data_IF_238174895722
#
_entry.id   IF_238174895722
#
_cell.length_a   1.000
_cell.length_b   1.000
_cell.length_c   1.000
_cell.angle_alpha   90.00
_cell.angle_beta   90.00
_cell.angle_gamma   90.00
#
_symmetry.space_group_name_H-M   'P 1'
#
loop_
_entity.id
_entity.type
_entity.pdbx_description
1 polymer ?
#
# COMPACT_ATOMS: atom_id res chain seq x y z
N UNK A 1 -6.98 8.18 -6.85
CA UNK A 1 -5.82 8.94 -5.80
C UNK A 1 -4.79 8.91 -6.94
N UNK A 2 -3.50 9.70 -6.79
CA UNK A 2 -1.92 9.49 -7.95
C UNK A 2 -1.09 9.64 -7.02
N UNK A 3 -0.52 10.82 -6.14
CA UNK A 3 0.14 11.00 -5.17
C UNK A 3 0.14 9.68 -4.11
N UNK A 4 -0.69 9.47 -3.90
CA UNK A 4 -0.98 8.71 -2.32
C UNK A 4 0.17 7.24 -3.32
N UNK A 5 -0.32 6.76 -4.15
CA UNK A 5 0.66 5.55 -4.78
C UNK A 5 1.81 5.98 -4.55
N UNK A 6 1.91 6.59 -4.71
CA UNK A 6 3.86 6.80 -4.92
C UNK A 6 4.29 7.67 -3.76
N UNK A 7 3.62 7.93 -2.67
CA UNK A 7 3.83 8.11 -1.35
C UNK A 7 3.98 6.62 -0.62
N UNK A 8 2.74 5.80 -0.93
CA UNK A 8 3.08 4.64 0.03
C UNK A 8 4.42 3.30 -0.66
N UNK A 9 4.93 3.57 -1.90
CA UNK A 9 5.63 3.15 -2.34
C UNK A 9 6.61 3.16 -2.03
N UNK A 10 7.30 4.75 -1.79
CA UNK A 10 8.77 5.18 -1.32
C UNK A 10 8.39 4.56 0.12
N UNK A 11 7.49 4.66 0.98
CA UNK A 11 7.32 4.65 2.49
C UNK A 11 7.54 2.85 2.75
N UNK A 12 6.79 1.85 1.81
CA UNK A 12 7.14 0.60 1.93
C UNK A 12 8.51 0.14 1.21
N UNK A 13 8.82 0.82 1.05
CA UNK A 13 10.59 0.50 0.14
C UNK A 13 11.36 1.02 1.49
N UNK A 14 11.35 2.39 2.19
CA UNK A 14 11.66 2.69 3.20
C UNK A 14 11.38 1.88 4.72
N UNK A 15 10.11 1.49 4.99
CA UNK A 15 10.47 0.30 5.88
C UNK A 15 10.92 -0.81 5.48
N UNK A 16 10.56 -1.54 4.55
CA UNK A 16 11.85 -2.83 3.91
C UNK A 16 13.05 -2.58 3.92
N UNK A 17 13.87 -1.55 3.34
CA UNK A 17 15.72 -1.32 3.82
C UNK A 17 15.61 -1.21 5.19
N UNK A 18 14.56 -0.47 6.04
CA UNK A 18 14.79 -0.77 7.44
C UNK A 18 14.97 -2.05 8.25
N UNK A 19 13.93 -2.97 7.67
CA UNK A 19 14.02 -3.94 8.44
C UNK A 19 15.09 -5.09 7.86
N UNK A 20 15.51 -4.47 6.90
CA UNK A 20 16.49 -5.20 6.13
C UNK A 20 18.00 -5.25 6.86
N UNK A 21 18.38 -3.67 7.45
CA UNK A 21 19.11 -3.11 7.71
C UNK A 21 20.70 -3.12 6.59
N UNK A 22 19.60 -3.43 5.18
CA UNK A 22 20.35 -3.11 4.02
C UNK A 22 19.69 -2.32 3.34
N UNK A 23 20.17 -1.77 1.85
CA UNK A 23 19.66 -1.18 0.68
C UNK A 23 20.05 -2.53 -0.40
N UNK A 24 20.26 -3.56 -0.28
CA UNK A 24 20.64 -4.58 -1.64
C UNK A 24 19.60 -5.15 -1.58
N UNK A 25 19.27 -5.48 -3.16
CA UNK A 25 17.64 -5.72 -3.46
C UNK A 25 17.03 -7.14 -3.10
N UNK A 26 18.03 -7.70 -2.71
CA UNK A 26 17.32 -9.46 -2.22
C UNK A 26 17.05 -9.47 -1.09
N UNK A 27 17.76 -8.57 -0.11
CA UNK A 27 17.18 -8.46 1.27
C UNK A 27 16.02 -7.55 1.60
N UNK A 28 16.05 -6.47 0.73
CA UNK A 28 14.63 -5.27 0.51
C UNK A 28 13.56 -6.28 -0.17
N UNK A 29 13.54 -7.24 -1.15
CA UNK A 29 12.44 -8.06 -1.32
C UNK A 29 12.46 -8.40 0.07
N UNK A 30 13.00 -9.87 0.13
CA UNK A 30 12.92 -10.79 1.28
C UNK A 30 12.43 -10.12 2.41
N UNK A 31 12.50 -8.60 2.67
CA UNK A 31 11.57 -7.79 3.94
C UNK A 31 10.66 -7.42 3.87
N UNK A 32 10.47 -6.85 2.51
CA UNK A 32 9.32 -6.46 2.44
C UNK A 32 7.91 -7.41 1.83
N UNK A 33 8.13 -8.71 1.28
CA UNK A 33 7.56 -10.04 2.00
C UNK A 33 7.13 -10.30 3.11
N UNK A 34 7.56 -9.46 3.87
CA UNK A 34 7.14 -9.65 5.80
C UNK A 34 6.53 -8.88 6.59
N UNK A 35 6.16 -7.73 5.67
CA UNK A 35 5.32 -6.38 5.96
C UNK A 35 4.04 -6.50 6.00
N UNK A 36 3.30 -6.41 7.77
CA UNK A 36 1.76 -6.76 7.48
C UNK A 36 1.66 -5.64 8.56
N UNK A 37 0.08 -5.12 8.37
CA UNK A 37 -0.22 -4.00 9.01
C UNK A 37 0.02 -2.90 9.00
N UNK A 38 0.89 -2.14 7.25
CA UNK A 38 1.38 -1.30 7.20
C UNK A 38 0.54 -0.68 6.79
N UNK A 39 0.08 0.94 7.34
CA UNK A 39 -0.79 1.74 7.33
C UNK A 39 -0.54 2.90 6.06
N UNK A 40 -1.30 2.36 4.74
CA UNK A 40 -0.98 3.30 4.28
C UNK A 40 -1.84 4.20 3.20
N UNK A 41 -1.60 5.50 2.72
CA UNK A 41 -2.90 6.14 2.35
C UNK A 41 -4.31 5.16 1.28
N UNK A 42 -3.18 4.45 0.82
CA UNK A 42 -4.41 3.50 -0.17
C UNK A 42 -5.00 2.56 0.72
N UNK A 43 -4.59 2.31 1.66
CA UNK A 43 -4.98 1.01 2.73
C UNK A 43 -4.18 -0.02 3.39
N UNK A 44 -4.52 -0.72 4.13
CA UNK A 44 -3.66 -1.30 5.02
C UNK A 44 -2.57 -2.60 4.30
N UNK A 45 -2.10 -2.34 4.09
CA UNK A 45 -0.68 -3.38 3.44
C UNK A 45 -0.25 -4.52 4.26
N UNK A 46 -0.36 -6.01 3.87
CA UNK A 46 -0.35 -7.11 3.88
C UNK A 46 0.77 -8.13 3.02
N UNK A 47 1.34 -7.72 3.20
CA UNK A 47 2.53 -8.61 1.90
C UNK A 47 2.37 -10.32 2.37
N UNK A 48 2.96 -10.97 1.36
CA UNK A 48 3.37 -12.69 1.24
C UNK A 48 4.16 -12.50 0.15
N UNK A 49 4.79 -13.78 0.29
CA UNK A 49 5.77 -14.24 -0.81
C UNK A 49 5.05 -14.75 -1.92
N UNK A 50 3.70 -14.97 -1.69
CA UNK A 50 2.79 -15.05 -2.64
C UNK A 50 2.09 -13.99 -3.41
N UNK A 51 1.71 -12.47 -2.65
CA UNK A 51 0.90 -11.67 -3.18
C UNK A 51 2.09 -10.07 -2.64
N UNK A 52 2.26 -10.02 -3.63
CA UNK A 52 2.87 -8.75 -3.87
C UNK A 52 2.19 -7.24 -3.78
N UNK A 53 0.63 -7.74 -4.02
CA UNK A 53 0.07 -6.07 -4.14
C UNK A 53 -0.25 -6.02 -2.52
N UNK A 54 -0.81 -6.92 -1.27
CA UNK A 54 -1.06 -6.68 -0.12
C UNK A 54 -2.30 -5.68 0.28
N UNK A 55 -3.27 -5.85 -0.91
CA UNK A 55 -3.60 -4.81 -0.32
C UNK A 55 -5.65 -5.91 -0.98
N UNK A 56 -6.89 -5.96 -0.59
CA UNK A 56 -7.84 -6.74 -0.92
C UNK A 56 -9.20 -5.82 -1.10
N UNK A 57 -10.10 -6.28 -1.17
CA UNK A 57 -11.45 -5.35 -1.49
C UNK A 57 -11.65 -4.38 -0.26
N UNK A 58 -11.09 -4.38 1.38
CA UNK A 58 -11.45 -3.30 1.71
C UNK A 58 -10.56 -2.51 1.82
N UNK A 59 -9.78 -2.24 1.10
CA UNK A 59 -8.84 -0.77 0.92
C UNK A 59 -9.70 -0.37 -0.71
N UNK A 60 -11.26 -0.82 -0.89
CA UNK A 60 -12.17 0.29 -2.12
C UNK A 60 -13.12 0.68 -1.44
N UNK A 61 -13.73 1.78 -1.82
CA UNK A 61 -14.94 2.57 -1.34
C UNK A 61 -14.98 3.13 -3.29
N UNK A 62 -16.51 2.67 -3.29
CA UNK A 62 -17.25 2.75 -4.37
C UNK A 62 -17.30 4.34 -4.17
N UNK A 63 -17.29 5.41 -5.02
CA UNK A 63 -17.44 6.66 -5.63
C UNK A 63 -18.66 7.68 -6.48
N UNK A 64 -19.22 8.32 -6.57
CA UNK A 64 -20.31 8.85 -7.58
C UNK A 64 -19.48 9.99 -7.76
N UNK A 65 -19.94 10.54 -8.59
CA UNK A 65 -19.40 11.95 -9.46
C UNK A 65 -21.15 12.99 -9.48
N UNK A 66 -21.36 14.10 -8.34
CA UNK A 66 -22.41 14.47 -8.10
C UNK A 66 -22.32 16.10 -7.89
N UNK A 67 -22.58 16.78 -8.95
CA UNK A 67 -22.09 18.33 -8.81
C UNK A 67 -21.35 18.79 -9.27
N UNK A 68 -20.02 17.74 -9.76
CA UNK A 68 -18.97 18.26 -10.42
C UNK A 68 -17.86 17.50 -8.68
N UNK A 69 -18.06 16.88 -8.26
CA UNK A 69 -17.30 16.77 -6.96
C UNK A 69 -17.67 15.34 -6.96
N UNK A 70 -16.51 14.24 -5.99
CA UNK A 70 -16.74 13.32 -5.23
C UNK A 70 -17.26 13.22 -4.43
N UNK A 71 -18.46 11.84 -4.29
CA UNK A 71 -19.23 11.56 -3.09
C UNK A 71 -18.44 10.11 -2.71
N UNK A 72 -18.61 9.83 -1.71
CA UNK A 72 -19.04 8.28 -1.26
C UNK A 72 -19.78 7.82 -1.63
N UNK A 73 -20.44 6.83 -2.28
CA UNK A 73 -21.31 6.17 -2.37
C UNK A 73 -22.21 5.33 -1.03
N UNK A 74 -23.00 6.02 -0.76
CA UNK A 74 -23.40 5.43 0.62
C UNK A 74 -24.33 4.03 0.18
N UNK A 75 -24.79 3.10 1.20
CA UNK A 75 -25.74 2.38 0.67
C UNK A 75 -27.15 3.45 1.49
#
# INVERSE_FOLDING_TARGET
TFGGHGWDGVMLFAEAVKKAGSAEPKAVRDSLEKITNFVGVGGIFNFSPTDHNGLDASAFVMIEVAGGDWKILTK
#
